data_IF_619313879405
#
_entry.id   IF_619313879405
#
_cell.length_a   1.000
_cell.length_b   1.000
_cell.length_c   1.000
_cell.angle_alpha   90.00
_cell.angle_beta   90.00
_cell.angle_gamma   90.00
#
_symmetry.space_group_name_H-M   'P 1'
#
loop_
_entity.id
_entity.type
_entity.pdbx_description
1 polymer ?
#
# COMPACT_ATOMS: atom_id res chain seq x y z
N UNK A 1 -43.15 -42.05 45.44
CA UNK A 1 -43.89 -40.81 44.71
C UNK A 1 -42.70 -39.74 45.78
N UNK A 2 -41.67 -39.41 45.30
CA UNK A 2 -41.82 -37.93 44.18
C UNK A 2 -41.98 -36.90 45.27
N UNK A 3 -41.04 -35.80 45.59
CA UNK A 3 -40.07 -35.21 44.86
C UNK A 3 -39.59 -34.56 46.12
N UNK A 4 -38.70 -33.82 45.80
CA UNK A 4 -37.12 -33.32 46.33
C UNK A 4 -37.52 -31.74 45.07
N UNK A 5 -37.54 -30.42 46.09
CA UNK A 5 -37.02 -29.25 45.50
C UNK A 5 -36.44 -28.45 46.13
N UNK A 6 -34.94 -28.56 45.75
CA UNK A 6 -33.93 -27.69 45.97
C UNK A 6 -34.17 -26.28 45.46
N UNK A 7 -33.98 -25.10 45.95
CA UNK A 7 -34.28 -23.68 45.13
C UNK A 7 -32.44 -23.43 45.05
N UNK A 8 -32.09 -23.25 43.87
CA UNK A 8 -30.81 -22.82 43.38
C UNK A 8 -30.43 -21.44 43.34
N UNK A 9 -29.15 -21.69 43.59
CA UNK A 9 -28.45 -20.31 43.79
C UNK A 9 -28.50 -19.25 42.31
N UNK A 10 -29.33 -17.97 41.87
CA UNK A 10 -28.55 -17.71 40.85
C UNK A 10 -27.15 -16.88 40.61
N UNK A 11 -25.96 -17.13 40.34
CA UNK A 11 -24.87 -16.35 40.64
C UNK A 11 -25.09 -15.84 39.02
N UNK A 12 -25.19 -14.64 38.85
CA UNK A 12 -25.16 -13.99 37.60
C UNK A 12 -23.91 -13.33 37.21
N UNK A 13 -23.26 -13.81 36.61
CA UNK A 13 -21.63 -14.13 35.84
C UNK A 13 -21.94 -13.35 34.49
N UNK A 14 -21.15 -11.92 34.88
CA UNK A 14 -21.18 -10.51 34.05
C UNK A 14 -20.13 -10.97 33.11
N UNK A 15 -20.10 -11.90 31.98
CA UNK A 15 -19.05 -11.79 30.95
C UNK A 15 -19.22 -10.58 30.38
N UNK A 16 -18.07 -10.00 30.79
CA UNK A 16 -16.79 -9.06 29.93
C UNK A 16 -17.00 -9.74 28.72
N UNK A 17 -17.56 -9.15 27.42
CA UNK A 17 -17.23 -9.68 26.27
C UNK A 17 -16.26 -8.34 25.79
N UNK A 18 -14.79 -8.49 25.95
CA UNK A 18 -13.84 -7.18 25.54
C UNK A 18 -13.97 -7.60 23.96
N UNK A 19 -14.22 -5.99 23.23
CA UNK A 19 -14.03 -5.73 22.22
C UNK A 19 -12.55 -6.38 21.64
N UNK A 20 -12.37 -7.70 20.79
CA UNK A 20 -11.15 -8.14 19.97
C UNK A 20 -11.32 -6.84 19.12
N UNK A 21 -10.47 -5.82 19.21
CA UNK A 21 -9.49 -5.17 18.62
C UNK A 21 -8.90 -6.20 17.04
N UNK A 22 -9.82 -6.46 15.93
CA UNK A 22 -9.09 -6.87 14.51
C UNK A 22 -8.50 -5.60 14.35
N UNK A 23 -6.86 -5.71 13.88
CA UNK A 23 -6.08 -4.67 13.40
C UNK A 23 -7.20 -4.77 12.07
N UNK A 24 -7.60 -3.33 11.91
CA UNK A 24 -8.36 -3.27 10.46
C UNK A 24 -7.38 -3.30 9.30
N UNK A 25 -8.02 -4.02 8.39
CA UNK A 25 -7.27 -3.55 6.97
C UNK A 25 -7.09 -2.23 6.89
N UNK A 26 -5.69 -1.89 6.43
CA UNK A 26 -5.34 -0.34 6.02
C UNK A 26 -6.70 -0.03 4.76
N UNK A 27 -7.61 0.94 5.39
CA UNK A 27 -8.43 1.78 4.82
C UNK A 27 -8.44 3.07 3.70
N UNK A 28 -8.14 3.00 2.37
CA UNK A 28 -7.86 3.96 1.50
C UNK A 28 -8.66 4.17 0.91
N UNK A 29 -8.95 5.56 1.11
CA UNK A 29 -10.04 6.24 -0.37
C UNK A 29 -9.35 6.70 -1.56
N UNK A 30 -9.90 5.66 -2.23
CA UNK A 30 -9.43 6.30 -4.09
C UNK A 30 -10.23 7.31 -4.18
N UNK A 31 -9.76 7.90 -4.85
CA UNK A 31 -10.64 9.01 -5.78
C UNK A 31 -11.27 8.55 -6.88
N UNK A 32 -12.72 9.54 -6.85
CA UNK A 32 -13.74 8.92 -7.93
C UNK A 32 -13.47 8.81 -9.36
N UNK A 33 -14.01 8.27 -9.95
CA UNK A 33 -13.68 7.67 -11.45
C UNK A 33 -12.33 7.16 -11.44
N UNK A 34 -11.48 6.66 -10.47
CA UNK A 34 -10.51 5.86 -10.53
C UNK A 34 -11.03 4.07 -10.89
N UNK A 35 -10.43 3.29 -11.34
CA UNK A 35 -10.81 1.81 -11.60
C UNK A 35 -10.19 1.18 -10.33
N UNK A 36 -10.87 0.36 -9.30
CA UNK A 36 -10.21 -0.18 -8.27
C UNK A 36 -9.48 -1.55 -8.63
N UNK A 37 -8.82 -1.86 -7.86
CA UNK A 37 -8.78 -3.53 -8.44
C UNK A 37 -7.67 -4.29 -7.46
N UNK A 38 -7.91 -5.89 -7.01
CA UNK A 38 -7.40 -6.01 -5.94
C UNK A 38 -5.89 -6.99 -6.46
N UNK A 39 -4.87 -6.55 -6.28
CA UNK A 39 -3.28 -7.11 -7.21
C UNK A 39 -2.94 -8.82 -6.34
N UNK A 40 -3.41 -9.73 -6.84
CA UNK A 40 -3.27 -10.76 -6.56
C UNK A 40 -1.54 -10.95 -7.16
N UNK A 41 -0.81 -11.57 -5.97
CA UNK A 41 0.85 -11.74 -5.89
C UNK A 41 1.23 -12.95 -6.90
N UNK A 42 2.24 -11.99 -7.63
CA UNK A 42 2.73 -12.63 -8.63
C UNK A 42 3.79 -14.20 -7.70
N UNK A 43 3.07 -15.44 -8.37
CA UNK A 43 3.37 -16.73 -8.13
C UNK A 43 2.33 -17.57 -6.46
N UNK A 44 1.58 -16.83 -6.22
CA UNK A 44 0.74 -17.12 -4.69
C UNK A 44 0.21 -18.14 -6.01
N UNK A 45 -0.21 -19.33 -5.07
CA UNK A 45 -1.10 -20.62 -5.32
C UNK A 45 -2.06 -20.24 -4.66
N UNK A 46 -3.75 -20.77 -4.83
CA UNK A 46 -4.60 -19.96 -4.75
C UNK A 46 -4.66 -20.70 -3.25
N UNK A 47 -4.27 -21.38 -2.53
CA UNK A 47 -3.83 -22.05 -0.86
C UNK A 47 -3.02 -21.35 -0.23
N UNK A 48 -2.03 -20.94 -0.91
CA UNK A 48 -0.92 -19.95 0.06
C UNK A 48 -1.91 -18.16 0.26
N UNK A 49 -2.41 -18.45 2.23
CA UNK A 49 -2.61 -16.96 2.31
C UNK A 49 -1.12 -15.88 2.27
N UNK A 50 -1.07 -15.46 1.18
CA UNK A 50 0.11 -14.72 0.81
C UNK A 50 -0.66 -13.32 1.89
N UNK A 51 0.11 -13.39 3.06
CA UNK A 51 -0.23 -12.19 3.90
C UNK A 51 -0.21 -11.03 3.26
N UNK A 52 0.46 -11.08 2.64
CA UNK A 52 1.13 -9.35 1.48
C UNK A 52 -0.40 -9.09 0.72
N UNK A 53 -0.83 -7.86 0.89
CA UNK A 53 -2.16 -7.38 0.39
C UNK A 53 -1.83 -6.37 -0.68
N UNK A 54 -2.32 -5.93 -1.76
CA UNK A 54 -2.34 -4.96 -2.61
C UNK A 54 -3.15 -4.82 -3.36
N UNK A 55 -3.79 -3.31 -3.31
CA UNK A 55 -4.70 -2.64 -3.86
C UNK A 55 -3.72 -1.99 -5.00
N UNK A 56 -4.35 -1.66 -6.09
CA UNK A 56 -4.28 -0.60 -6.94
C UNK A 56 -5.58 -0.04 -7.75
N UNK A 57 -5.35 1.27 -7.55
CA UNK A 57 -6.28 2.59 -8.47
C UNK A 57 -5.90 2.66 -9.53
N UNK A 58 -6.53 2.54 -11.15
CA UNK A 58 -5.87 3.41 -12.23
C UNK A 58 -6.58 4.30 -12.81
N UNK A 59 -6.04 5.34 -13.22
CA UNK A 59 -6.68 6.39 -13.81
C UNK A 59 -6.54 5.78 -15.52
N UNK A 60 -7.27 6.14 -16.06
CA UNK A 60 -7.42 5.72 -17.57
C UNK A 60 -8.22 7.23 -18.20
N UNK A 61 -7.62 7.13 -19.61
CA UNK A 61 -8.51 8.37 -20.91
C UNK A 61 -9.71 8.14 -21.12
N UNK A 62 -10.33 8.48 -22.10
CA UNK A 62 -11.89 8.36 -22.41
C UNK A 62 -11.44 7.12 -23.91
N UNK A 63 -10.75 6.52 -23.48
CA UNK A 63 -10.10 5.33 -24.99
C UNK A 63 -9.33 4.39 -23.92
N UNK A 64 -9.79 4.36 -22.79
CA UNK A 64 -9.14 3.28 -21.67
C UNK A 64 -8.25 3.52 -21.80
N UNK A 65 -7.02 4.07 -22.04
CA UNK A 65 -5.38 3.83 -21.99
C UNK A 65 -5.62 4.41 -20.65
N UNK A 66 -4.51 3.98 -19.86
CA UNK A 66 -3.65 3.71 -18.48
C UNK A 66 -2.77 5.85 -19.09
N UNK A 67 -3.65 6.68 -17.91
CA UNK A 67 -2.52 7.53 -17.56
C UNK A 67 -1.58 7.79 -16.26
N UNK A 68 -2.66 7.04 -15.31
CA UNK A 68 -1.53 6.85 -14.32
C UNK A 68 -2.27 5.70 -13.39
N UNK A 69 -1.47 5.23 -12.29
CA UNK A 69 -1.79 4.05 -10.85
C UNK A 69 -1.23 4.75 -10.61
N UNK A 70 -1.55 3.90 -8.90
CA UNK A 70 -1.47 4.57 -7.59
C UNK A 70 -1.58 2.98 -7.13
N UNK A 71 -0.84 2.60 -6.32
CA UNK A 71 -0.88 1.11 -5.67
C UNK A 71 -0.20 1.18 -4.23
N UNK A 72 -0.92 0.41 -3.47
CA UNK A 72 -0.71 0.40 -2.08
C UNK A 72 -0.42 -1.07 -1.94
N UNK A 73 0.89 -1.46 -0.99
CA UNK A 73 1.05 -2.92 -0.71
C UNK A 73 1.53 -3.32 0.32
N UNK A 74 0.67 -3.73 1.22
CA UNK A 74 1.03 -4.30 2.85
C UNK A 74 1.32 -5.46 3.00
N UNK A 75 2.49 -5.31 3.72
CA UNK A 75 3.39 -6.51 4.10
C UNK A 75 4.13 -6.65 5.38
N UNK A 76 3.33 -8.15 6.14
CA UNK A 76 3.32 -7.95 7.71
C UNK A 76 4.69 -8.26 7.95
N UNK A 77 5.02 -7.76 9.13
CA UNK A 77 6.62 -8.13 9.61
C UNK A 77 6.48 -8.89 10.92
N UNK A 78 7.52 -9.56 10.64
CA UNK A 78 7.61 -10.78 12.25
C UNK A 78 7.62 -9.95 13.31
N UNK A 79 7.01 -10.28 14.79
CA UNK A 79 7.24 -9.81 15.78
C UNK A 79 9.25 -9.68 15.97
N UNK A 80 9.51 -7.99 16.51
CA UNK A 80 11.04 -7.70 16.84
C UNK A 80 12.01 -7.98 15.72
N UNK A 81 11.08 -8.36 14.11
CA UNK A 81 11.77 -7.33 13.17
C UNK A 81 12.00 -6.31 12.79
N UNK A 82 13.16 -5.85 12.81
CA UNK A 82 13.12 -4.32 12.32
C UNK A 82 14.01 -4.31 10.74
N UNK A 83 12.93 -4.11 10.29
CA UNK A 83 12.68 -3.82 8.47
C UNK A 83 13.82 -2.45 8.36
N UNK A 84 14.81 -3.15 7.30
CA UNK A 84 15.70 -1.80 6.80
C UNK A 84 14.77 -0.71 5.75
N UNK A 85 14.05 -0.09 5.94
CA UNK A 85 13.46 0.78 5.40
C UNK A 85 14.01 0.82 3.82
N UNK A 86 15.12 1.96 4.03
CA UNK A 86 16.38 2.18 3.35
C UNK A 86 16.51 1.26 1.98
N UNK A 87 17.30 0.31 3.05
CA UNK A 87 17.81 -1.16 1.92
C UNK A 87 16.62 -1.21 1.28
N UNK A 88 15.15 -1.99 1.82
CA UNK A 88 13.92 -2.33 0.42
C UNK A 88 14.05 -0.95 -0.55
N UNK A 89 13.48 0.13 -0.24
CA UNK A 89 13.48 1.51 -1.23
C UNK A 89 14.74 1.27 -2.25
N UNK A 90 15.59 0.99 -1.73
CA UNK A 90 17.01 0.82 -2.87
C UNK A 90 16.89 -0.12 -3.93
N UNK A 91 16.34 -1.86 -3.40
CA UNK A 91 16.19 -2.26 -4.21
C UNK A 91 15.03 -2.44 -5.17
N UNK A 92 14.06 -1.90 -4.48
CA UNK A 92 12.63 -1.36 -5.43
C UNK A 92 13.26 -0.21 -6.51
N UNK A 93 13.79 0.79 -6.27
CA UNK A 93 14.50 1.59 -7.02
C UNK A 93 15.54 0.64 -8.52
N UNK A 94 16.32 -0.18 -7.66
CA UNK A 94 16.69 -0.62 -8.53
C UNK A 94 16.16 -1.54 -9.52
N UNK A 95 14.93 -2.17 -9.00
CA UNK A 95 13.95 -3.15 -9.91
C UNK A 95 13.20 -2.12 -11.14
N UNK A 96 12.57 -0.91 -10.52
CA UNK A 96 12.33 0.10 -11.43
C UNK A 96 13.02 0.58 -12.12
N UNK A 97 14.53 0.98 -12.39
CA UNK A 97 15.66 1.39 -12.86
C UNK A 97 15.89 0.05 -13.68
N UNK A 98 15.95 -1.47 -13.92
CA UNK A 98 16.16 -2.03 -14.68
C UNK A 98 15.45 -2.75 -15.32
N UNK A 99 13.86 -2.23 -14.69
CA UNK A 99 12.54 -2.59 -15.60
C UNK A 99 12.39 -1.93 -16.72
N UNK A 100 12.70 -0.82 -16.23
CA UNK A 100 12.63 0.78 -17.56
C UNK A 100 13.54 0.50 -18.76
N UNK A 101 15.25 0.25 -18.53
CA UNK A 101 16.55 -0.18 -18.90
C UNK A 101 15.68 -1.21 -20.20
N UNK A 102 15.11 -2.38 -19.22
CA UNK A 102 14.96 -3.53 -20.67
C UNK A 102 14.16 -2.93 -21.80
N UNK A 103 13.41 -2.19 -21.69
CA UNK A 103 12.32 -1.69 -22.33
C UNK A 103 12.75 -0.47 -23.53
N UNK A 104 13.87 0.22 -23.14
CA UNK A 104 14.55 0.93 -23.72
C UNK A 104 14.53 2.11 -23.09
N UNK A 105 13.98 2.69 -21.94
CA UNK A 105 13.98 3.70 -21.01
C UNK A 105 15.28 4.32 -20.54
N UNK A 106 15.26 5.06 -20.21
CA UNK A 106 16.68 5.64 -19.30
C UNK A 106 15.52 6.16 -18.19
N UNK A 107 16.03 6.22 -16.78
CA UNK A 107 15.40 6.03 -15.63
C UNK A 107 16.77 6.79 -14.56
N UNK A 108 16.06 8.18 -14.22
CA UNK A 108 17.02 8.77 -13.29
C UNK A 108 16.17 9.12 -11.93
N UNK A 109 16.74 8.63 -10.90
CA UNK A 109 16.03 8.54 -9.43
C UNK A 109 16.25 9.60 -8.56
N UNK A 110 15.74 10.20 -7.57
CA UNK A 110 16.22 11.01 -6.40
C UNK A 110 16.78 10.72 -6.13
N UNK A 111 17.59 11.14 -4.99
CA UNK A 111 18.10 11.01 -3.36
C UNK A 111 16.50 10.78 -2.58
N UNK A 112 16.78 9.55 -2.19
CA UNK A 112 15.88 9.26 -0.83
C UNK A 112 15.60 10.29 0.12
N UNK A 113 14.40 10.64 0.63
CA UNK A 113 14.14 12.02 1.64
C UNK A 113 12.95 11.74 2.38
N UNK A 114 13.31 12.34 3.24
CA UNK A 114 11.96 11.94 4.52
C UNK A 114 10.89 12.30 3.73
N UNK A 115 10.23 12.00 4.28
CA UNK A 115 8.20 12.07 4.12
C UNK A 115 7.40 11.14 4.80
N UNK A 116 6.02 11.60 4.89
CA UNK A 116 4.78 10.52 5.31
C UNK A 116 3.96 10.14 4.47
N UNK A 117 3.23 8.81 4.88
CA UNK A 117 2.53 8.16 4.58
C UNK A 117 1.30 8.13 5.63
N UNK A 118 0.06 8.78 5.72
CA UNK A 118 -1.07 8.99 6.89
C UNK A 118 0.04 9.46 8.25
N UNK A 119 -0.10 9.49 9.45
CA UNK A 119 0.35 9.81 10.22
C UNK A 119 2.33 9.06 10.49
N UNK A 120 2.99 8.16 9.80
CA UNK A 120 3.81 7.18 9.40
C UNK A 120 5.19 8.12 8.98
N UNK A 121 6.13 8.45 9.40
CA UNK A 121 7.67 8.56 8.91
C UNK A 121 7.99 7.72 7.99
N UNK A 122 8.18 8.34 6.55
CA UNK A 122 8.67 7.43 5.78
C UNK A 122 9.75 8.30 4.99
N UNK A 123 10.21 7.05 3.96
CA UNK A 123 10.95 7.61 3.02
C UNK A 123 10.52 7.60 1.39
N UNK A 124 11.10 8.63 0.95
CA UNK A 124 10.61 8.86 -0.43
C UNK A 124 11.19 8.68 -1.68
N UNK A 125 11.32 8.37 -2.88
CA UNK A 125 12.21 8.89 -3.90
C UNK A 125 11.31 8.66 -5.54
N UNK A 126 11.81 9.63 -6.65
CA UNK A 126 11.01 9.84 -7.84
C UNK A 126 11.86 9.54 -8.67
N UNK A 127 11.56 8.51 -9.76
CA UNK A 127 12.37 8.30 -10.83
C UNK A 127 11.56 9.24 -11.85
N UNK A 128 12.25 9.83 -12.55
CA UNK A 128 11.79 10.68 -14.25
C UNK A 128 12.46 9.34 -14.92
N UNK A 129 11.30 8.91 -15.80
CA UNK A 129 11.61 7.86 -17.23
C UNK A 129 11.53 9.32 -18.23
N UNK A 130 12.79 8.96 -19.24
CA UNK A 130 12.70 9.32 -20.17
C UNK A 130 12.77 8.29 -21.78
N UNK A 131 12.51 8.73 -22.43
CA UNK A 131 12.94 7.88 -24.22
C UNK A 131 13.07 8.72 -24.93
N UNK A 132 14.26 8.39 -25.48
CA UNK A 132 14.79 9.26 -26.77
C UNK A 132 15.12 10.54 -26.12
N UNK A 133 15.08 10.99 -24.82
CA UNK A 133 15.49 12.18 -24.01
C UNK A 133 14.34 13.07 -23.94
N UNK A 134 12.96 12.38 -24.23
CA UNK A 134 11.95 13.17 -23.72
C UNK A 134 11.48 12.42 -22.57
N UNK A 135 10.83 13.50 -21.40
CA UNK A 135 10.67 12.98 -20.08
C UNK A 135 9.12 12.30 -20.81
N UNK A 136 8.93 11.14 -20.28
CA UNK A 136 7.67 10.45 -21.20
C UNK A 136 6.68 10.31 -19.23
N UNK A 137 7.63 9.46 -18.10
CA UNK A 137 6.79 8.86 -17.28
C UNK A 137 7.64 9.42 -16.00
N UNK A 138 6.75 9.36 -15.06
CA UNK A 138 7.14 9.52 -13.40
C UNK A 138 6.80 8.22 -12.43
N UNK A 139 7.63 8.19 -11.71
CA UNK A 139 7.22 7.01 -10.25
C UNK A 139 8.29 7.53 -9.29
N UNK A 140 7.09 7.29 -8.39
CA UNK A 140 7.38 7.43 -7.15
C UNK A 140 7.15 6.26 -6.01
N UNK A 141 7.95 5.69 -5.05
CA UNK A 141 8.27 5.48 -4.28
C UNK A 141 8.06 5.78 -2.72
N UNK A 142 6.75 5.91 -1.86
CA UNK A 142 6.70 5.83 -0.87
C UNK A 142 6.69 4.14 0.15
N UNK A 143 7.51 4.46 1.04
CA UNK A 143 8.06 3.29 2.04
C UNK A 143 7.99 3.79 3.33
N UNK A 144 6.88 3.07 4.03
CA UNK A 144 6.69 3.44 5.77
C UNK A 144 6.54 2.19 6.67
N UNK A 145 6.72 1.86 7.74
CA UNK A 145 6.85 1.12 8.88
C UNK A 145 6.24 1.26 10.12
N UNK A 146 4.99 0.54 10.29
CA UNK A 146 4.56 0.67 11.93
C UNK A 146 5.23 -0.74 12.44
N UNK A 147 4.36 -1.25 13.58
CA UNK A 147 4.40 -2.54 14.41
C UNK A 147 5.02 -3.37 14.19
N UNK A 148 3.81 -4.08 13.04
CA UNK A 148 3.88 -5.15 12.86
C UNK A 148 3.65 -5.21 11.47
N UNK A 149 3.68 -4.49 10.17
CA UNK A 149 3.44 -4.01 8.99
C UNK A 149 4.23 -3.48 8.38
N UNK A 150 4.67 -3.55 7.01
CA UNK A 150 5.66 -2.61 6.15
C UNK A 150 4.21 -1.85 4.84
N UNK A 151 4.97 -1.11 4.69
CA UNK A 151 4.12 -0.47 3.40
C UNK A 151 4.89 0.32 2.74
N UNK A 152 4.40 0.11 1.07
CA UNK A 152 4.81 0.78 0.11
C UNK A 152 3.35 1.24 -0.55
N UNK A 153 3.54 2.30 -0.96
CA UNK A 153 2.96 3.30 -1.29
C UNK A 153 3.64 4.21 -3.23
N UNK A 154 3.05 3.31 -3.67
CA UNK A 154 3.90 3.53 -5.24
C UNK A 154 2.23 4.12 -6.32
N UNK A 155 3.09 5.13 -7.27
CA UNK A 155 2.52 5.85 -8.07
C UNK A 155 3.17 6.03 -9.16
N UNK A 156 2.94 6.17 -10.45
CA UNK A 156 3.52 6.45 -11.88
C UNK A 156 2.44 6.75 -12.69
N UNK A 157 3.33 7.62 -13.42
CA UNK A 157 1.78 8.35 -14.52
C UNK A 157 2.47 9.12 -15.64
N UNK A 158 2.19 9.26 -16.57
CA UNK A 158 2.26 10.17 -17.86
C UNK A 158 2.82 11.34 -17.16
N UNK A 159 4.06 12.06 -17.73
CA UNK A 159 4.42 12.98 -16.93
C UNK A 159 4.04 14.66 -17.06
N UNK A 160 3.25 14.70 -17.81
CA UNK A 160 2.31 15.65 -17.32
C UNK A 160 1.09 15.46 -16.46
N UNK A 161 0.21 14.53 -16.71
CA UNK A 161 -0.45 13.59 -15.84
C UNK A 161 0.31 13.35 -14.54
N UNK A 162 1.11 12.89 -14.00
CA UNK A 162 1.88 12.54 -13.02
C UNK A 162 1.92 14.07 -12.59
N UNK A 163 2.43 14.88 -12.81
CA UNK A 163 2.27 16.82 -11.91
C UNK A 163 0.83 17.14 -11.75
N UNK A 164 0.02 16.85 -12.80
CA UNK A 164 -0.99 17.44 -12.33
C UNK A 164 -1.79 16.77 -11.81
N UNK A 165 -1.88 15.64 -11.29
CA UNK A 165 -2.32 14.79 -9.58
C UNK A 165 -1.94 14.77 -8.59
N UNK A 166 -0.48 15.35 -8.26
CA UNK A 166 0.00 15.57 -7.13
C UNK A 166 -1.06 15.81 -6.27
N UNK A 167 -1.53 17.26 -6.31
CA UNK A 167 -2.99 17.02 -4.80
C UNK A 167 -3.62 16.18 -5.14
N UNK A 168 -4.06 15.35 -5.91
CA UNK A 168 -4.95 13.91 -5.66
C UNK A 168 -4.40 12.81 -5.14
N UNK A 169 -2.75 12.72 -5.36
CA UNK A 169 -1.98 11.31 -4.82
C UNK A 169 -2.01 12.10 -3.23
N UNK A 170 -1.70 13.28 -3.20
CA UNK A 170 -1.52 13.91 -1.53
C UNK A 170 -2.92 13.62 -0.80
N UNK A 171 -3.85 13.99 -1.21
CA UNK A 171 -5.25 13.77 -0.47
C UNK A 171 -5.52 12.00 -0.58
N UNK A 172 -5.07 11.43 -1.04
CA UNK A 172 -5.23 9.73 -1.05
C UNK A 172 -3.85 9.37 0.02
N UNK A 173 -2.70 9.95 -0.03
CA UNK A 173 -1.90 9.45 0.99
C UNK A 173 -2.03 10.05 2.42
N UNK A 174 -3.23 11.21 2.18
CA UNK A 174 -3.62 11.78 3.76
C UNK A 174 -5.13 10.61 4.10
N UNK A 175 -5.58 10.04 3.53
CA UNK A 175 -6.48 9.29 3.62
C UNK A 175 -6.53 8.64 4.51
N UNK A 176 -5.29 7.73 4.32
CA UNK A 176 -4.98 6.59 4.88
C UNK A 176 -5.12 6.05 6.09
N UNK A 177 -5.89 5.10 6.41
CA UNK A 177 -5.82 4.87 8.13
C UNK A 177 -5.03 3.58 8.03
N UNK A 178 -3.53 4.69 9.12
CA UNK A 178 -2.24 2.93 9.32
C UNK A 178 -2.09 3.53 10.37
#
# INVERSE_FOLDING_TARGET
MIEFRKTLLGSVCFVLCSPWALAADPEIHWPSGWQVEEVVPDGAAPISTSAVTRQRAIKNDENGSTLMVMELTTTPIEAGHKVNLQGVLLEMRKSIQKDFAQGGYQSVCSKMHPATLSRLEALETTCVITENGRHVLSQTLVGAVDTDKAYVFSFAGQAQVYEASKEEVNSVRASLKL
#
